data_IF_489044628515
#
_entry.id   IF_489044628515
#
_cell.length_a   1.000
_cell.length_b   1.000
_cell.length_c   1.000
_cell.angle_alpha   90.00
_cell.angle_beta   90.00
_cell.angle_gamma   90.00
#
_symmetry.space_group_name_H-M   'P 1'
#
loop_
_entity.id
_entity.type
_entity.pdbx_description
1 polymer ?
#
# COMPACT_ATOMS: atom_id res chain seq x y z
N UNK A 1 -20.98 2.78 3.41
CA UNK A 1 -19.42 3.03 3.46
C UNK A 1 -18.72 1.62 3.20
N UNK A 2 -18.10 2.32 1.99
CA UNK A 2 -17.48 1.01 1.36
C UNK A 2 -16.07 0.95 2.05
N UNK A 3 -15.98 -0.38 2.90
CA UNK A 3 -14.47 -0.93 3.56
C UNK A 3 -13.65 -0.42 2.30
N UNK A 4 -12.64 0.22 2.93
CA UNK A 4 -11.06 0.72 2.51
C UNK A 4 -10.82 -0.79 1.45
N UNK A 5 -10.89 -0.99 0.49
CA UNK A 5 -10.06 -2.23 -0.10
C UNK A 5 -8.68 -2.63 0.17
N UNK A 6 -8.09 -3.84 1.43
CA UNK A 6 -6.84 -3.99 1.62
C UNK A 6 -6.03 -3.56 0.55
N UNK A 7 -5.15 -3.02 1.14
CA UNK A 7 -4.08 -2.85 -0.32
C UNK A 7 -3.36 -3.96 -0.93
N UNK A 8 -3.70 -4.17 -1.93
CA UNK A 8 -2.63 -5.51 -2.68
C UNK A 8 -1.19 -5.51 -2.63
N UNK A 9 -0.63 -7.13 -2.49
CA UNK A 9 0.82 -6.92 -2.04
C UNK A 9 1.00 -8.09 -3.40
N UNK A 10 1.36 -7.53 -3.78
CA UNK A 10 2.16 -8.17 -5.26
C UNK A 10 4.15 -8.67 -4.74
N UNK A 11 4.08 -10.12 -4.31
CA UNK A 11 5.15 -10.12 -4.27
C UNK A 11 6.18 -10.55 -5.99
N UNK A 12 7.44 -9.59 -6.04
CA UNK A 12 8.22 -9.68 -7.12
C UNK A 12 9.13 -11.02 -7.07
N UNK A 13 8.95 -11.68 -8.22
CA UNK A 13 10.53 -12.67 -8.53
C UNK A 13 11.59 -11.94 -8.62
N UNK A 14 11.44 -11.26 -9.59
CA UNK A 14 11.87 -10.24 -10.59
C UNK A 14 13.18 -11.54 -10.78
N UNK A 15 14.44 -11.33 -11.08
CA UNK A 15 15.95 -12.48 -11.07
C UNK A 15 16.42 -13.46 -10.15
N UNK A 16 15.44 -13.26 -9.06
CA UNK A 16 16.11 -14.11 -7.85
C UNK A 16 15.69 -16.14 -8.06
N UNK A 17 14.92 -16.02 -9.26
CA UNK A 17 15.07 -17.22 -9.70
C UNK A 17 16.54 -17.94 -10.32
N UNK A 18 17.58 -17.20 -10.88
CA UNK A 18 18.74 -17.31 -11.28
C UNK A 18 18.65 -18.18 -12.33
N UNK A 19 17.69 -17.71 -13.45
CA UNK A 19 18.23 -18.44 -15.06
C UNK A 19 17.38 -19.69 -14.53
N UNK A 20 16.92 -20.12 -13.33
CA UNK A 20 16.10 -21.26 -13.79
C UNK A 20 14.82 -21.32 -13.21
N UNK A 21 13.83 -21.90 -14.51
CA UNK A 21 12.85 -21.87 -14.22
C UNK A 21 12.10 -22.63 -13.17
N UNK A 22 12.58 -24.08 -12.48
CA UNK A 22 11.86 -24.18 -11.63
C UNK A 22 12.34 -24.03 -10.29
N UNK A 23 13.16 -23.16 -10.24
CA UNK A 23 13.18 -22.25 -9.14
C UNK A 23 12.49 -21.09 -9.16
N UNK A 24 11.88 -20.51 -10.05
CA UNK A 24 10.80 -19.72 -10.30
C UNK A 24 9.53 -20.30 -9.68
N UNK A 25 9.43 -21.57 -10.25
CA UNK A 25 7.78 -22.15 -9.56
C UNK A 25 8.12 -22.70 -8.45
N UNK A 26 9.02 -23.05 -7.57
CA UNK A 26 9.02 -23.50 -6.42
C UNK A 26 9.19 -21.91 -5.39
N UNK A 27 9.50 -21.09 -5.35
CA UNK A 27 9.50 -19.58 -5.32
C UNK A 27 7.87 -19.28 -5.30
N UNK A 28 7.14 -19.68 -6.35
CA UNK A 28 5.53 -19.26 -6.46
C UNK A 28 5.07 -20.29 -5.24
N UNK A 29 5.38 -21.81 -5.36
CA UNK A 29 4.76 -22.39 -4.22
C UNK A 29 4.79 -22.32 -3.16
N UNK A 30 5.98 -21.44 -3.04
CA UNK A 30 6.19 -21.10 -1.24
C UNK A 30 5.42 -20.08 -1.24
N UNK A 31 4.90 -19.31 -1.77
CA UNK A 31 4.13 -18.16 -1.95
C UNK A 31 2.82 -18.06 -1.34
N UNK A 32 2.01 -19.29 -2.62
CA UNK A 32 0.77 -19.70 -2.45
C UNK A 32 0.46 -20.25 -1.33
N UNK A 33 1.97 -21.34 -0.65
CA UNK A 33 1.45 -22.05 0.72
C UNK A 33 1.48 -20.68 1.89
N UNK A 34 2.22 -19.61 2.02
CA UNK A 34 2.32 -18.49 2.66
C UNK A 34 1.45 -17.34 2.48
N UNK A 35 -0.02 -17.84 2.04
CA UNK A 35 -1.51 -16.85 1.49
C UNK A 35 -1.02 -15.85 0.55
N UNK A 36 0.27 -15.65 -0.45
CA UNK A 36 0.17 -14.44 -1.64
C UNK A 36 -1.10 -14.76 -2.52
N UNK A 37 -1.08 -13.93 -2.83
CA UNK A 37 -2.73 -13.75 -4.30
C UNK A 37 -2.43 -13.08 -5.47
N UNK A 38 -0.78 -12.56 -5.15
CA UNK A 38 -0.20 -11.77 -6.49
C UNK A 38 1.14 -11.55 -6.67
N UNK A 39 1.72 -12.55 -7.73
CA UNK A 39 2.91 -12.08 -8.02
C UNK A 39 3.48 -11.09 -9.47
N UNK A 40 4.66 -11.15 -9.74
CA UNK A 40 4.92 -10.80 -10.81
C UNK A 40 6.72 -11.16 -11.09
N UNK A 41 6.75 -11.51 -12.64
CA UNK A 41 7.52 -12.06 -12.84
C UNK A 41 8.58 -11.24 -13.97
N UNK A 42 9.36 -10.73 -13.89
CA UNK A 42 10.39 -9.77 -14.86
C UNK A 42 10.68 -10.65 -16.18
N UNK A 43 9.68 -10.46 -17.63
CA UNK A 43 10.37 -11.05 -18.94
C UNK A 43 11.28 -10.75 -19.46
N UNK A 44 12.41 -11.44 -19.39
CA UNK A 44 13.44 -11.35 -19.93
C UNK A 44 14.41 -12.24 -20.73
N UNK A 45 13.80 -12.50 -22.03
CA UNK A 45 14.09 -13.38 -22.93
C UNK A 45 15.05 -13.45 -23.61
N UNK A 46 15.97 -12.27 -24.03
CA UNK A 46 17.17 -11.96 -24.42
C UNK A 46 17.93 -10.63 -24.37
N UNK A 47 19.02 -10.74 -23.64
CA UNK A 47 20.09 -9.39 -22.50
C UNK A 47 20.01 -8.62 -24.16
N UNK A 48 20.48 -9.17 -24.70
CA UNK A 48 21.13 -8.41 -26.17
C UNK A 48 20.01 -7.53 -27.06
N UNK A 49 18.59 -7.46 -26.27
CA UNK A 49 17.19 -6.86 -26.99
C UNK A 49 17.55 -5.57 -25.52
N UNK A 50 17.37 -5.83 -24.76
CA UNK A 50 17.36 -5.06 -23.50
C UNK A 50 18.81 -4.17 -22.88
N UNK A 51 20.05 -4.30 -23.45
CA UNK A 51 21.15 -3.49 -23.08
C UNK A 51 22.19 -3.80 -24.45
N UNK A 52 22.62 -2.29 -24.89
CA UNK A 52 23.80 -3.19 -25.32
C UNK A 52 25.34 -2.85 -24.62
N UNK A 53 24.91 -3.27 -23.12
CA UNK A 53 26.49 -2.80 -22.08
C UNK A 53 26.66 -4.30 -21.80
N UNK A 54 28.16 -4.50 -22.12
CA UNK A 54 28.75 -6.17 -22.18
C UNK A 54 28.46 -6.33 -20.64
N UNK A 55 28.99 -5.86 -19.62
CA UNK A 55 28.85 -6.21 -18.69
C UNK A 55 27.81 -6.63 -18.00
N UNK A 56 26.31 -5.49 -18.68
CA UNK A 56 24.73 -6.01 -18.24
C UNK A 56 24.47 -6.98 -19.19
N UNK A 57 25.08 -7.35 -19.92
CA UNK A 57 24.70 -8.07 -21.06
C UNK A 57 25.02 -9.90 -20.40
N UNK A 58 26.72 -9.40 -20.03
CA UNK A 58 26.85 -11.03 -19.19
C UNK A 58 26.39 -11.10 -17.80
N UNK A 59 26.12 -10.55 -16.90
CA UNK A 59 25.69 -10.24 -16.12
C UNK A 59 23.99 -10.81 -16.27
N UNK A 60 22.98 -10.79 -17.34
CA UNK A 60 22.20 -10.75 -17.37
C UNK A 60 21.60 -12.15 -17.43
N UNK A 61 22.72 -12.94 -18.59
CA UNK A 61 23.17 -13.77 -19.00
C UNK A 61 23.10 -15.05 -18.31
N UNK A 62 23.29 -14.74 -16.95
CA UNK A 62 23.35 -15.94 -15.84
C UNK A 62 21.84 -15.69 -15.29
N UNK A 63 20.81 -14.64 -15.65
CA UNK A 63 19.62 -14.69 -14.95
C UNK A 63 18.46 -14.97 -15.94
N UNK A 64 18.90 -14.66 -17.04
CA UNK A 64 17.54 -14.75 -17.90
C UNK A 64 16.53 -16.14 -17.87
N UNK A 65 15.63 -16.28 -18.41
CA UNK A 65 14.73 -17.58 -19.07
C UNK A 65 14.18 -17.00 -20.52
N UNK A 66 14.50 -17.77 -21.61
CA UNK A 66 13.34 -18.29 -22.42
C UNK A 66 11.88 -17.53 -22.50
N UNK A 67 11.93 -17.26 -23.76
CA UNK A 67 9.88 -16.51 -23.48
C UNK A 67 9.48 -18.04 -23.28
N UNK A 68 10.05 -19.34 -23.64
CA UNK A 68 8.89 -20.37 -23.31
C UNK A 68 8.84 -20.91 -22.15
N UNK A 69 10.09 -20.69 -21.03
CA UNK A 69 10.13 -20.83 -19.71
C UNK A 69 9.45 -19.70 -19.00
N UNK A 70 9.66 -18.51 -19.32
CA UNK A 70 8.81 -17.92 -18.96
C UNK A 70 7.12 -18.07 -19.11
N UNK A 71 6.52 -18.07 -19.92
CA UNK A 71 5.42 -18.05 -20.02
C UNK A 71 5.12 -19.68 -19.30
N UNK A 72 5.93 -20.70 -19.36
CA UNK A 72 5.47 -21.05 -18.54
C UNK A 72 5.50 -21.40 -16.93
N UNK A 73 6.42 -20.44 -16.63
CA UNK A 73 6.66 -20.00 -15.16
C UNK A 73 5.31 -19.22 -14.56
N UNK A 74 4.41 -18.58 -15.73
CA UNK A 74 3.72 -17.36 -15.48
C UNK A 74 2.52 -18.73 -15.40
N UNK A 75 2.54 -19.32 -16.14
CA UNK A 75 1.67 -20.03 -16.14
C UNK A 75 1.00 -21.48 -15.10
N UNK A 76 1.88 -21.47 -14.67
CA UNK A 76 1.90 -22.50 -12.90
C UNK A 76 1.54 -21.39 -12.21
N UNK A 77 2.61 -19.89 -11.96
CA UNK A 77 1.82 -19.42 -10.81
C UNK A 77 0.03 -19.00 -11.42
N UNK A 78 -0.95 -19.24 -11.96
CA UNK A 78 -2.00 -19.08 -12.63
C UNK A 78 -2.77 -20.39 -12.27
N UNK A 79 -1.93 -21.33 -12.23
CA UNK A 79 -2.50 -22.91 -12.17
C UNK A 79 -2.55 -23.00 -10.53
N UNK A 80 -1.26 -22.29 -9.95
CA UNK A 80 -1.61 -22.45 -8.30
C UNK A 80 -2.81 -21.83 -7.98
N UNK A 81 -2.96 -20.70 -8.66
CA UNK A 81 -4.38 -19.56 -8.05
C UNK A 81 -4.08 -18.54 -7.78
N UNK A 82 -2.55 -17.86 -8.17
CA UNK A 82 -2.20 -16.27 -8.11
C UNK A 82 -2.86 -15.56 -9.54
N UNK A 83 -2.51 -14.67 -8.91
CA UNK A 83 -3.28 -13.40 -9.77
C UNK A 83 -1.77 -13.48 -10.44
N UNK A 84 -0.94 -13.50 -11.40
CA UNK A 84 0.79 -13.13 -12.26
C UNK A 84 0.51 -11.99 -12.62
N UNK A 85 1.39 -11.03 -13.00
CA UNK A 85 1.90 -9.48 -13.77
C UNK A 85 3.17 -10.54 -14.49
N UNK A 86 2.98 -9.75 -15.67
CA UNK A 86 4.54 -9.51 -16.13
C UNK A 86 4.86 -8.45 -16.41
N UNK A 87 6.32 -7.99 -15.79
CA UNK A 87 7.45 -6.84 -16.12
C UNK A 87 7.69 -6.89 -17.66
N UNK A 88 6.89 -6.39 -18.53
CA UNK A 88 7.62 -6.20 -20.34
C UNK A 88 8.65 -5.40 -20.54
N UNK A 89 9.51 -5.88 -21.63
CA UNK A 89 10.53 -5.04 -22.10
C UNK A 89 10.50 -5.03 -23.22
N UNK A 90 9.72 -6.34 -23.73
CA UNK A 90 9.66 -6.28 -25.53
C UNK A 90 8.51 -6.23 -25.75
N UNK A 91 7.73 -5.48 -27.07
CA UNK A 91 6.34 -5.46 -27.52
C UNK A 91 5.81 -6.65 -27.99
N UNK A 92 6.90 -7.81 -28.35
CA UNK A 92 6.52 -9.19 -28.88
C UNK A 92 6.10 -9.95 -27.73
N UNK A 93 6.61 -9.60 -26.11
CA UNK A 93 6.12 -10.53 -25.09
C UNK A 93 4.91 -10.25 -24.88
N UNK A 94 4.12 -8.92 -25.17
CA UNK A 94 3.21 -8.76 -24.60
C UNK A 94 1.64 -10.15 -25.19
N UNK A 95 1.85 -10.31 -26.51
CA UNK A 95 0.88 -11.65 -27.16
C UNK A 95 0.80 -12.66 -26.17
N UNK A 96 2.29 -13.48 -26.02
CA UNK A 96 2.41 -14.29 -25.15
C UNK A 96 1.75 -14.21 -23.77
N UNK A 97 2.37 -13.53 -23.54
CA UNK A 97 1.80 -13.21 -21.64
C UNK A 97 0.26 -13.02 -21.44
N UNK A 98 0.05 -12.86 -22.18
CA UNK A 98 -1.94 -12.53 -22.12
C UNK A 98 -2.54 -13.54 -22.66
N UNK A 99 -1.69 -14.53 -23.70
CA UNK A 99 -1.89 -16.02 -23.36
C UNK A 99 -1.74 -16.84 -22.32
N UNK A 100 -0.39 -16.60 -21.53
CA UNK A 100 -0.80 -17.20 -20.29
C UNK A 100 -1.64 -16.60 -19.45
N UNK A 101 -2.59 -15.74 -19.70
CA UNK A 101 -3.69 -15.27 -18.76
C UNK A 101 -2.86 -14.39 -17.64
N UNK A 102 -1.65 -13.53 -17.80
CA UNK A 102 -1.52 -12.33 -17.01
C UNK A 102 -2.63 -11.12 -16.68
N UNK A 103 -2.94 -10.94 -15.54
CA UNK A 103 -3.88 -10.58 -14.80
C UNK A 103 -3.49 -8.67 -15.21
N UNK A 104 -2.23 -8.17 -14.79
CA UNK A 104 -1.44 -7.03 -14.88
C UNK A 104 -0.11 -7.01 -15.65
N UNK A 105 0.04 -5.69 -16.21
CA UNK A 105 1.55 -5.35 -16.67
C UNK A 105 2.23 -4.53 -15.77
N UNK A 106 3.87 -4.41 -15.53
CA UNK A 106 4.76 -3.55 -15.26
C UNK A 106 5.56 -2.99 -16.74
N UNK A 107 5.75 -1.79 -16.37
CA UNK A 107 6.65 -1.16 -17.18
C UNK A 107 7.79 -1.36 -16.32
N UNK A 108 9.17 -0.84 -16.69
CA UNK A 108 10.36 -0.62 -15.49
C UNK A 108 10.79 0.73 -15.91
N UNK A 109 11.24 1.37 -15.01
CA UNK A 109 11.58 2.87 -14.91
C UNK A 109 13.45 2.79 -16.37
N UNK A 110 13.54 2.02 -17.21
CA UNK A 110 13.97 2.23 -17.57
C UNK A 110 13.22 2.21 -19.22
N UNK A 111 12.21 1.89 -19.07
CA UNK A 111 11.39 1.83 -20.16
C UNK A 111 10.45 2.29 -20.20
N UNK A 112 10.04 2.89 -19.29
CA UNK A 112 9.10 4.11 -18.96
C UNK A 112 8.42 4.95 -19.77
N UNK A 113 9.66 5.45 -20.57
CA UNK A 113 9.28 6.81 -21.88
C UNK A 113 9.56 5.70 -22.92
N UNK A 114 9.08 4.88 -23.25
CA UNK A 114 9.23 3.64 -24.61
C UNK A 114 7.98 3.87 -25.20
N UNK A 115 6.70 4.76 -25.77
CA UNK A 115 6.04 5.40 -25.99
C UNK A 115 5.38 3.64 -27.09
N UNK A 116 6.08 3.29 -28.28
CA UNK A 116 5.51 1.96 -28.55
C UNK A 116 4.92 0.91 -27.63
N UNK A 117 5.76 0.81 -26.68
CA UNK A 117 5.57 -0.31 -25.69
C UNK A 117 4.20 -0.19 -24.54
N UNK A 118 4.10 1.49 -24.87
CA UNK A 118 3.02 1.93 -23.37
C UNK A 118 1.63 1.92 -24.60
N UNK A 119 1.89 2.47 -25.74
CA UNK A 119 0.46 2.07 -26.99
C UNK A 119 0.07 0.81 -26.75
N UNK A 120 1.04 0.21 -27.23
CA UNK A 120 0.90 -1.97 -27.34
C UNK A 120 -0.14 -1.96 -26.30
N UNK A 121 0.61 -1.49 -24.96
CA UNK A 121 -0.03 -2.25 -23.19
C UNK A 121 -1.57 -1.51 -23.58
N UNK A 122 -1.51 -0.37 -23.82
CA UNK A 122 -2.75 0.71 -23.81
C UNK A 122 -4.16 -0.12 -24.34
N UNK A 123 -4.17 -0.31 -25.29
CA UNK A 123 -4.96 -1.28 -26.44
C UNK A 123 -5.20 -2.44 -25.73
N UNK A 124 -4.52 -3.39 -24.45
CA UNK A 124 -4.56 -3.95 -23.40
C UNK A 124 -5.88 -4.52 -23.01
N UNK A 125 -6.46 -3.17 -22.27
CA UNK A 125 -7.51 -2.78 -21.03
C UNK A 125 -6.82 -3.23 -19.72
N UNK A 126 -5.60 -4.12 -19.83
CA UNK A 126 -5.32 -4.88 -18.26
C UNK A 126 -4.56 -4.31 -18.02
N UNK A 127 -4.46 -3.88 -16.68
CA UNK A 127 -3.90 -2.84 -15.62
C UNK A 127 -2.18 -2.97 -15.66
N UNK A 128 -2.22 -1.31 -16.07
CA UNK A 128 -0.53 -1.35 -16.42
C UNK A 128 0.30 -0.52 -15.17
N UNK A 129 1.33 -0.87 -14.72
CA UNK A 129 2.17 -0.36 -13.72
C UNK A 129 3.15 0.38 -14.37
N UNK A 130 3.10 1.52 -13.94
CA UNK A 130 4.69 2.72 -14.69
C UNK A 130 5.63 3.04 -13.44
N UNK A 131 6.44 1.94 -13.59
CA UNK A 131 7.27 2.34 -12.78
C UNK A 131 8.17 4.46 -12.52
N UNK A 132 8.12 4.56 -12.30
CA UNK A 132 8.21 6.55 -12.09
C UNK A 132 9.50 6.66 -11.08
N UNK A 133 10.35 5.84 -11.09
CA UNK A 133 11.72 6.01 -10.30
C UNK A 133 12.77 7.00 -10.46
N UNK A 134 12.45 7.12 -11.92
CA UNK A 134 13.69 7.80 -12.53
C UNK A 134 12.94 9.35 -13.56
N UNK A 135 11.32 9.14 -13.43
CA UNK A 135 10.87 10.35 -14.37
C UNK A 135 11.01 11.31 -13.69
N UNK A 136 10.87 12.43 -14.50
CA UNK A 136 10.03 14.03 -14.39
C UNK A 136 8.56 14.13 -14.39
N UNK A 137 7.71 15.02 -13.66
CA UNK A 137 6.44 15.12 -14.03
C UNK A 137 6.22 15.29 -15.37
N UNK A 138 7.30 15.92 -16.20
CA UNK A 138 6.58 15.69 -17.52
C UNK A 138 6.73 14.70 -18.35
N UNK A 139 7.91 13.81 -17.68
CA UNK A 139 7.93 12.36 -18.48
C UNK A 139 6.14 11.72 -18.00
N UNK A 140 6.29 11.64 -16.69
CA UNK A 140 4.82 11.17 -16.15
C UNK A 140 3.13 11.70 -17.03
N UNK A 141 3.32 12.59 -17.27
CA UNK A 141 2.36 13.17 -18.19
C UNK A 141 2.02 12.91 -19.38
N UNK A 142 3.15 12.79 -20.05
CA UNK A 142 3.84 12.59 -21.50
C UNK A 142 3.17 11.24 -21.63
N UNK A 143 4.21 10.11 -20.73
CA UNK A 143 3.92 8.60 -20.50
C UNK A 143 1.90 8.20 -21.11
N UNK A 144 1.58 8.77 -20.01
CA UNK A 144 0.01 8.95 -19.37
C UNK A 144 -0.62 9.30 -20.49
N UNK A 145 -0.28 10.43 -21.22
CA UNK A 145 -1.07 10.92 -22.71
C UNK A 145 -0.82 10.08 -23.58
N UNK A 146 0.22 9.08 -23.87
CA UNK A 146 0.29 8.22 -24.99
C UNK A 146 -0.28 6.97 -25.02
N UNK A 147 -0.78 6.44 -23.04
CA UNK A 147 -1.48 5.46 -23.06
C UNK A 147 -2.79 5.79 -23.14
N UNK A 148 -3.91 7.16 -22.91
CA UNK A 148 -4.74 7.54 -22.76
C UNK A 148 -5.55 8.06 -24.28
N UNK A 149 -4.33 7.92 -25.11
CA UNK A 149 -4.53 7.99 -26.73
C UNK A 149 -4.29 7.33 -27.22
N UNK A 150 -3.94 6.17 -27.28
CA UNK A 150 -4.16 4.69 -27.41
C UNK A 150 -4.96 4.05 -27.36
N UNK A 151 -5.84 4.29 -26.23
CA UNK A 151 -6.65 3.60 -25.78
C UNK A 151 -7.91 4.41 -24.83
N UNK A 152 -9.02 4.54 -24.81
CA UNK A 152 -9.97 5.40 -24.01
C UNK A 152 -10.23 4.18 -22.81
N UNK A 153 -9.95 2.91 -22.65
CA UNK A 153 -9.58 2.15 -21.92
C UNK A 153 -8.57 1.40 -20.85
N UNK A 154 -7.40 2.61 -21.59
CA UNK A 154 -6.55 2.32 -20.75
C UNK A 154 -6.61 2.07 -19.28
N UNK A 155 -5.72 1.41 -18.93
CA UNK A 155 -6.13 1.47 -17.26
C UNK A 155 -4.70 1.43 -16.46
N UNK A 156 -3.84 2.38 -16.60
CA UNK A 156 -2.71 2.66 -15.96
C UNK A 156 -2.63 3.26 -14.28
N UNK A 157 -1.52 2.72 -13.71
CA UNK A 157 -1.68 3.12 -12.48
C UNK A 157 0.38 3.25 -12.01
N UNK A 158 0.57 4.11 -11.48
CA UNK A 158 1.80 4.56 -11.63
C UNK A 158 2.21 3.45 -10.31
N UNK A 159 3.90 2.89 -10.60
CA UNK A 159 4.59 2.32 -9.72
C UNK A 159 5.51 2.99 -8.82
N UNK A 160 5.86 3.97 -7.68
CA UNK A 160 6.59 4.81 -7.15
C UNK A 160 7.58 3.91 -6.70
N UNK A 161 8.78 4.09 -7.35
CA UNK A 161 10.05 3.21 -6.75
C UNK A 161 11.01 4.08 -6.59
N UNK A 162 12.09 3.76 -5.05
CA UNK A 162 13.79 4.48 -5.49
C UNK A 162 14.35 3.96 -5.99
N UNK A 163 15.53 4.32 -7.33
CA UNK A 163 16.13 3.25 -7.27
C UNK A 163 17.68 2.93 -7.03
N UNK A 164 18.65 2.75 -7.30
CA UNK A 164 19.87 2.17 -6.05
C UNK A 164 19.81 1.35 -4.91
N UNK A 165 19.02 0.21 -5.52
CA UNK A 165 19.24 -0.82 -4.24
C UNK A 165 20.08 -1.36 -3.50
N UNK A 166 19.75 -1.86 -2.18
CA UNK A 166 19.11 -1.08 -1.06
C UNK A 166 19.18 0.34 -0.91
N UNK A 167 17.93 1.07 -1.17
CA UNK A 167 18.13 2.54 -1.09
C UNK A 167 18.06 2.60 0.45
N UNK A 168 18.46 3.80 1.06
CA UNK A 168 18.54 4.24 2.49
C UNK A 168 17.34 4.55 2.33
N UNK A 169 16.77 4.91 3.59
CA UNK A 169 15.72 5.55 4.58
C UNK A 169 14.80 6.72 3.86
N UNK A 170 15.80 7.74 4.25
CA UNK A 170 15.84 9.27 3.77
C UNK A 170 15.65 9.83 2.78
N UNK A 171 16.00 8.94 1.32
CA UNK A 171 15.56 9.14 0.25
C UNK A 171 14.53 8.43 -0.22
N UNK A 172 13.82 7.62 1.05
CA UNK A 172 12.83 6.72 -0.12
C UNK A 172 11.28 7.55 -0.41
N UNK A 173 11.57 9.26 -0.16
CA UNK A 173 10.82 10.20 -0.04
C UNK A 173 8.60 9.59 -0.55
N UNK A 174 8.63 8.72 0.86
CA UNK A 174 7.13 8.19 0.63
C UNK A 174 5.81 9.32 0.52
N UNK A 175 6.23 10.44 1.02
CA UNK A 175 5.22 11.45 0.62
C UNK A 175 4.28 12.01 -0.71
N UNK A 176 5.52 11.19 -1.73
CA UNK A 176 5.60 11.27 -3.76
C UNK A 176 4.13 10.63 -3.90
N UNK A 177 4.29 9.10 -3.08
CA UNK A 177 2.82 8.40 -3.40
C UNK A 177 1.49 9.50 -3.30
N UNK A 178 0.88 10.16 -2.39
CA UNK A 178 0.05 10.78 -2.20
C UNK A 178 0.18 12.14 -3.18
N UNK A 179 1.35 12.89 -3.42
CA UNK A 179 1.80 13.77 -4.67
C UNK A 179 0.92 13.52 -5.62
N UNK A 180 2.01 12.33 -5.85
CA UNK A 180 1.43 12.12 -7.38
C UNK A 180 -0.10 11.18 -8.31
N UNK A 181 -0.27 10.50 -6.71
CA UNK A 181 -1.93 9.99 -7.11
C UNK A 181 -3.12 11.62 -7.52
N UNK A 182 -2.67 12.74 -6.52
CA UNK A 182 -3.28 13.47 -6.71
C UNK A 182 -2.81 14.35 -8.25
N UNK A 183 -1.39 14.58 -8.32
CA UNK A 183 -0.94 15.51 -9.50
C UNK A 183 -1.37 15.09 -10.57
N UNK A 184 -1.87 13.39 -11.06
CA UNK A 184 -2.19 12.37 -12.23
C UNK A 184 -3.24 12.10 -12.51
N UNK A 185 -4.10 12.01 -10.82
CA UNK A 185 -5.64 11.22 -11.06
C UNK A 185 -5.34 10.12 -11.54
N UNK A 186 -4.74 9.27 -10.41
CA UNK A 186 -4.49 7.63 -11.21
C UNK A 186 -3.88 7.10 -9.81
N UNK A 187 -4.21 5.80 -9.46
CA UNK A 187 -3.96 4.88 -8.91
C UNK A 187 -2.48 4.97 -8.10
N UNK A 188 -1.75 4.98 -7.67
CA UNK A 188 -0.06 5.03 -7.27
C UNK A 188 0.45 3.68 -6.34
N UNK A 189 1.00 2.34 -6.87
CA UNK A 189 1.84 2.16 -5.87
C UNK A 189 3.12 1.90 -5.40
N UNK A 190 3.26 1.23 -4.36
CA UNK A 190 4.93 1.52 -4.14
C UNK A 190 5.43 0.26 -4.59
N UNK A 191 7.12 0.10 -5.08
CA UNK A 191 7.86 -0.63 -5.22
C UNK A 191 8.58 -0.77 -3.86
N UNK A 192 8.93 -1.66 -3.03
CA UNK A 192 10.25 -2.00 -2.24
C UNK A 192 11.30 -2.04 -2.61
N UNK A 193 12.20 -0.80 -3.01
CA UNK A 193 13.77 -1.18 -3.02
C UNK A 193 14.67 -0.67 -1.93
N UNK A 194 14.08 -1.21 -0.38
CA UNK A 194 14.74 -1.11 0.77
C UNK A 194 14.89 -1.67 1.21
N UNK A 195 15.84 -2.48 1.96
CA UNK A 195 15.46 -3.18 3.54
C UNK A 195 14.47 -2.78 4.36
N UNK A 196 14.03 -1.29 4.70
CA UNK A 196 13.46 -1.11 5.67
C UNK A 196 11.70 -1.73 4.88
N UNK A 197 11.10 -2.51 6.06
CA UNK A 197 9.77 -3.15 5.75
C UNK A 197 8.84 -2.19 6.06
N UNK A 198 9.31 -1.14 7.21
CA UNK A 198 8.20 -0.03 7.76
C UNK A 198 7.44 0.88 6.34
N UNK A 199 9.08 0.68 5.56
CA UNK A 199 8.26 1.78 4.17
C UNK A 199 7.14 0.92 3.57
N UNK A 200 6.44 -0.16 3.55
CA UNK A 200 5.13 -1.10 3.44
C UNK A 200 3.80 0.17 4.01
N UNK A 201 4.14 0.11 5.06
CA UNK A 201 2.97 0.61 5.81
C UNK A 201 2.81 1.86 6.01
N UNK A 202 3.79 2.63 5.81
CA UNK A 202 4.49 4.54 5.52
C UNK A 202 3.33 4.75 3.74
N UNK A 203 3.91 3.80 3.08
CA UNK A 203 3.39 3.61 1.86
C UNK A 203 1.79 3.51 1.86
N UNK A 204 1.41 2.72 2.34
CA UNK A 204 -0.31 2.63 2.60
C UNK A 204 -0.78 3.84 3.39
N UNK A 205 -0.24 4.31 4.33
CA UNK A 205 -0.87 5.36 4.91
C UNK A 205 -0.60 6.57 3.84
N UNK A 206 0.10 6.65 3.18
CA UNK A 206 0.30 7.66 2.01
C UNK A 206 -0.59 7.80 0.20
N UNK A 207 -1.23 6.69 0.60
CA UNK A 207 -2.47 6.20 0.01
C UNK A 207 -1.77 4.87 -1.48
N UNK A 208 -1.15 4.42 -1.22
CA UNK A 208 -0.67 3.04 -2.19
C UNK A 208 -1.88 2.26 -2.14
N UNK A 209 -2.33 1.95 -2.96
CA UNK A 209 -3.19 1.17 -3.93
C UNK A 209 -2.69 -0.30 -3.39
N UNK A 210 -1.45 -0.39 -3.95
CA UNK A 210 -0.87 -1.68 -3.55
C UNK A 210 0.62 -1.55 -3.55
N UNK A 211 1.61 -2.53 -3.09
CA UNK A 211 2.60 -2.54 -2.63
C UNK A 211 3.22 -3.71 -3.34
N UNK A 212 4.76 -3.73 -3.71
CA UNK A 212 5.65 -4.72 -4.45
C UNK A 212 6.57 -4.80 -4.02
N UNK A 213 7.07 -6.01 -3.53
CA UNK A 213 7.74 -6.66 -2.56
C UNK A 213 8.80 -7.90 -3.16
N UNK A 214 10.07 -7.51 -3.49
CA UNK A 214 11.16 -8.40 -4.15
C UNK A 214 11.30 -9.64 -2.86
N UNK A 215 11.13 -10.99 -3.78
CA UNK A 215 11.46 -12.25 -2.88
C UNK A 215 12.37 -12.85 -3.11
N UNK A 216 13.12 -13.54 -2.37
CA UNK A 216 14.21 -14.92 -2.61
C UNK A 216 14.19 -16.21 -1.89
N UNK A 217 14.30 -17.00 -2.18
CA UNK A 217 13.99 -18.67 -2.12
C UNK A 217 14.81 -18.92 -0.11
N UNK A 218 16.24 -17.83 -0.85
CA UNK A 218 17.47 -17.94 0.32
C UNK A 218 17.80 -16.31 0.68
N UNK A 219 18.28 -15.94 1.48
CA UNK A 219 18.77 -14.56 1.57
C UNK A 219 19.99 -14.75 0.87
N UNK A 220 20.29 -13.64 0.00
CA UNK A 220 21.42 -13.64 -0.86
C UNK A 220 22.04 -12.33 -0.81
N UNK A 221 23.30 -11.75 -0.37
CA UNK A 221 23.50 -10.30 -0.33
C UNK A 221 23.92 -10.25 -2.29
N UNK A 222 23.95 -11.38 -3.19
CA UNK A 222 24.47 -11.10 -4.57
C UNK A 222 23.07 -10.43 -5.24
N UNK A 223 23.60 -9.42 -6.34
CA UNK A 223 22.35 -9.02 -7.18
C UNK A 223 22.17 -10.18 -7.98
N UNK A 224 21.03 -9.49 -8.97
CA UNK A 224 20.10 -8.58 -9.12
C UNK A 224 19.31 -8.02 -7.86
N UNK A 225 18.52 -8.87 -7.26
CA UNK A 225 17.84 -8.54 -6.45
C UNK A 225 17.54 -8.52 -4.86
N UNK A 226 18.72 -9.39 -4.53
CA UNK A 226 18.71 -10.18 -3.76
C UNK A 226 18.92 -9.13 -2.14
N UNK A 227 19.89 -8.29 -2.28
CA UNK A 227 19.99 -7.35 -1.00
C UNK A 227 19.18 -6.79 -0.40
N UNK A 228 17.76 -6.95 -1.44
CA UNK A 228 16.31 -6.17 -0.54
C UNK A 228 15.41 -6.82 -0.30
N UNK A 229 15.41 -8.03 -0.86
CA UNK A 229 14.38 -9.64 -1.14
C UNK A 229 14.55 -10.08 0.47
N UNK A 230 13.00 -9.96 0.57
CA UNK A 230 12.55 -10.83 1.93
C UNK A 230 12.13 -12.12 1.06
N UNK A 231 12.19 -13.58 2.10
CA UNK A 231 12.16 -14.74 1.92
C UNK A 231 10.94 -14.94 1.95
N UNK A 232 10.80 -15.84 0.74
CA UNK A 232 8.96 -16.26 0.30
C UNK A 232 8.39 -16.64 1.56
N UNK A 233 8.87 -17.46 1.92
CA UNK A 233 7.83 -17.65 3.30
C UNK A 233 7.63 -16.68 4.18
N UNK A 234 8.48 -15.47 4.62
CA UNK A 234 8.23 -14.61 5.50
C UNK A 234 6.68 -14.00 4.55
N UNK A 235 6.40 -14.40 3.54
CA UNK A 235 4.88 -13.58 2.57
C UNK A 235 4.01 -13.67 3.76
N UNK A 236 3.35 -14.56 4.56
CA UNK A 236 2.47 -14.83 5.45
C UNK A 236 2.31 -13.35 5.99
N UNK A 237 3.43 -13.14 6.91
CA UNK A 237 3.99 -12.19 7.90
C UNK A 237 3.84 -10.71 7.46
N UNK A 238 4.16 -10.78 5.87
CA UNK A 238 4.44 -9.42 5.56
C UNK A 238 2.18 -8.79 5.28
N UNK A 239 2.25 -9.97 4.92
CA UNK A 239 0.33 -9.91 4.57
C UNK A 239 -0.51 -9.56 6.09
N UNK A 240 0.22 -10.06 6.96
CA UNK A 240 -0.83 -9.36 8.33
C UNK A 240 -0.22 -8.17 8.22
N UNK A 241 0.89 -7.84 8.35
CA UNK A 241 1.42 -6.48 8.74
C UNK A 241 0.60 -5.45 7.69
N UNK A 242 0.94 -5.57 6.65
CA UNK A 242 0.08 -4.74 5.76
C UNK A 242 -1.48 -4.87 5.99
N UNK A 243 -2.13 -6.00 6.52
CA UNK A 243 -4.00 -5.85 6.84
C UNK A 243 -4.02 -4.96 8.42
N UNK A 244 -2.70 -5.22 8.98
CA UNK A 244 -3.02 -4.43 9.97
C UNK A 244 -2.80 -3.19 10.17
N UNK A 245 -1.96 -3.12 9.56
CA UNK A 245 -1.44 -1.36 9.12
C UNK A 245 -2.67 -0.69 8.41
N UNK A 246 -3.40 -1.28 7.58
CA UNK A 246 -4.10 -0.93 6.86
C UNK A 246 -5.69 -0.82 7.49
N UNK A 247 -5.81 -1.73 8.85
CA UNK A 247 -6.64 -1.85 9.59
C UNK A 247 -6.61 -0.14 10.61
N UNK A 248 -5.75 0.46 10.73
CA UNK A 248 -5.12 1.22 11.69
C UNK A 248 -5.67 2.91 10.88
N UNK A 249 -5.44 2.62 9.76
CA UNK A 249 -5.78 3.99 8.85
C UNK A 249 -7.24 4.48 9.56
N UNK A 250 -8.39 3.65 9.74
CA UNK A 250 -9.38 3.53 10.62
C UNK A 250 -10.46 4.61 8.87
N UNK A 251 -11.35 5.26 9.43
CA UNK A 251 -12.38 6.35 8.51
C UNK A 251 -11.60 7.48 8.88
N UNK A 252 -11.78 8.42 7.94
CA UNK A 252 -11.63 10.27 7.65
C UNK A 252 -12.34 10.40 8.67
N UNK A 253 -13.63 9.75 9.44
CA UNK A 253 -14.79 10.71 10.06
C UNK A 253 -14.16 11.42 11.56
N UNK A 254 -14.58 12.55 11.87
CA UNK A 254 -14.27 13.58 12.85
C UNK A 254 -15.39 12.97 14.00
N UNK A 255 -16.61 12.50 13.58
CA UNK A 255 -17.72 12.02 14.61
C UNK A 255 -17.45 10.77 15.31
N UNK A 256 -17.58 10.91 16.38
CA UNK A 256 -17.06 10.02 17.63
C UNK A 256 -18.73 9.60 18.04
N UNK A 257 -19.67 8.48 17.42
CA UNK A 257 -20.70 8.31 18.01
C UNK A 257 -20.97 8.66 19.26
N UNK A 258 -22.03 9.22 19.62
CA UNK A 258 -22.71 9.38 21.04
C UNK A 258 -22.78 8.45 22.02
N UNK A 259 -23.41 7.57 21.39
CA UNK A 259 -23.03 6.39 21.94
C UNK A 259 -21.90 5.68 22.32
N UNK A 260 -21.14 6.29 21.83
CA UNK A 260 -19.25 5.47 22.63
C UNK A 260 -19.82 5.69 24.48
N UNK A 261 -19.42 3.93 24.97
CA UNK A 261 -19.28 3.54 26.57
C UNK A 261 -18.45 4.19 27.00
N UNK A 262 -17.67 4.75 26.19
CA UNK A 262 -16.30 5.64 26.88
C UNK A 262 -16.39 6.91 27.02
N UNK A 263 -17.60 7.18 26.43
CA UNK A 263 -18.09 8.92 26.80
C UNK A 263 -18.65 9.04 28.47
N UNK A 264 -19.49 7.84 28.39
CA UNK A 264 -19.81 7.81 29.91
C UNK A 264 -18.84 7.14 31.02
N UNK A 265 -18.17 6.56 30.69
CA UNK A 265 -17.09 6.27 31.71
C UNK A 265 -15.94 7.11 32.03
N UNK A 266 -14.92 7.63 30.45
CA UNK A 266 -14.35 8.69 30.81
C UNK A 266 -14.32 9.97 30.78
N UNK A 267 -15.41 10.28 30.59
CA UNK A 267 -16.10 11.74 30.76
C UNK A 267 -16.57 12.01 32.13
N UNK A 268 -16.89 13.24 32.55
CA UNK A 268 -16.62 13.90 34.16
C UNK A 268 -18.10 14.68 33.70
N UNK A 269 -18.70 14.42 34.88
CA UNK A 269 -19.69 15.33 35.07
C UNK A 269 -19.94 16.15 36.07
N UNK A 270 -20.89 17.29 35.90
CA UNK A 270 -20.71 18.51 36.95
C UNK A 270 -21.72 17.75 38.22
N UNK A 271 -21.02 17.89 39.25
CA UNK A 271 -21.48 17.19 40.72
C UNK A 271 -21.66 18.39 41.86
N UNK A 272 -22.53 18.22 42.65
CA UNK A 272 -22.55 19.39 44.09
C UNK A 272 -20.91 18.58 44.77
N UNK A 273 -20.17 19.61 45.15
CA UNK A 273 -19.04 19.69 45.85
C UNK A 273 -19.03 19.70 47.32
N UNK A 274 -20.30 20.27 47.79
CA UNK A 274 -20.92 20.16 49.49
C UNK A 274 -22.17 19.93 49.05
N UNK A 275 -22.68 19.66 50.31
CA UNK A 275 -24.27 19.30 50.29
C UNK A 275 -25.11 20.78 50.11
N UNK A 276 -26.08 20.35 48.71
CA UNK A 276 -26.61 22.24 48.08
C UNK A 276 -27.95 21.88 49.02
N UNK A 277 -28.59 22.63 49.89
CA UNK A 277 -30.35 22.62 49.92
C UNK A 277 -31.03 23.33 48.93
N UNK A 278 -32.29 22.81 48.78
CA UNK A 278 -33.29 23.52 47.93
C UNK A 278 -33.48 24.59 47.91
N UNK A 279 -33.76 25.20 46.73
CA UNK A 279 -34.30 26.78 46.73
C UNK A 279 -32.65 27.70 46.73
N UNK A 280 -31.49 27.46 47.62
CA UNK A 280 -30.22 28.20 47.30
C UNK A 280 -29.89 28.39 45.64
N UNK A 281 -29.35 29.29 45.60
CA UNK A 281 -28.69 29.84 44.31
C UNK A 281 -26.79 29.01 44.44
N UNK A 282 -26.32 28.51 43.59
CA UNK A 282 -25.54 27.08 43.05
C UNK A 282 -23.95 28.37 42.72
N UNK A 283 -23.29 28.58 43.21
CA UNK A 283 -22.29 29.68 43.10
C UNK A 283 -21.27 28.26 42.39
N UNK A 284 -20.10 28.96 42.27
CA UNK A 284 -18.93 28.36 41.58
C UNK A 284 -18.56 27.27 42.79
N UNK A 285 -18.46 27.85 43.88
CA UNK A 285 -17.95 26.63 45.10
C UNK A 285 -18.74 25.42 45.18
N UNK A 286 -19.71 25.39 44.78
CA UNK A 286 -20.54 24.82 45.05
C UNK A 286 -20.25 23.59 44.04
N UNK A 287 -19.89 23.61 42.98
CA UNK A 287 -19.56 22.76 42.28
C UNK A 287 -17.90 21.93 42.40
N UNK A 288 -18.44 20.41 41.78
CA UNK A 288 -17.00 19.77 41.50
C UNK A 288 -17.28 19.20 40.03
N UNK A 289 -16.30 18.79 39.38
CA UNK A 289 -16.18 18.26 38.05
C UNK A 289 -15.50 16.94 38.02
N UNK A 290 -16.74 15.50 38.44
CA UNK A 290 -16.03 14.21 38.53
C UNK A 290 -16.68 13.23 37.67
N UNK A 291 -15.55 12.31 37.70
CA UNK A 291 -15.99 10.97 37.05
C UNK A 291 -17.54 10.05 37.72
N UNK A 292 -18.36 9.36 37.36
CA UNK A 292 -18.55 9.14 35.96
C UNK A 292 -19.10 10.64 35.00
N UNK A 293 -18.98 10.32 33.41
CA UNK A 293 -19.99 11.00 32.56
C UNK A 293 -21.51 10.70 32.27
N UNK A 294 -22.28 10.84 33.62
CA UNK A 294 -23.69 10.37 33.36
C UNK A 294 -24.40 11.24 33.72
N UNK A 295 -24.05 12.31 34.02
CA UNK A 295 -24.79 13.98 34.79
C UNK A 295 -24.22 15.07 33.42
N UNK A 296 -24.47 16.44 34.00
CA UNK A 296 -24.18 17.53 32.97
C UNK A 296 -23.01 17.71 32.92
N UNK A 297 -22.71 18.01 31.63
CA UNK A 297 -21.23 18.27 30.91
C UNK A 297 -20.77 19.03 31.32
N UNK A 298 -19.22 19.16 31.24
CA UNK A 298 -18.98 20.40 31.55
C UNK A 298 -19.00 22.10 30.86
N UNK A 299 -19.23 21.30 29.70
CA UNK A 299 -19.83 22.48 28.67
C UNK A 299 -20.75 23.57 29.27
N UNK A 300 -21.48 23.05 30.40
CA UNK A 300 -22.93 23.64 31.08
C UNK A 300 -22.31 24.65 32.21
N UNK A 301 -20.91 24.36 32.55
CA UNK A 301 -20.88 24.74 34.05
C UNK A 301 -20.84 25.74 34.02
N UNK A 302 -20.55 27.09 33.49
CA UNK A 302 -20.92 28.76 33.20
C UNK A 302 -22.86 28.88 33.62
N UNK A 303 -23.30 27.89 32.76
CA UNK A 303 -24.82 27.71 32.97
C UNK A 303 -25.33 27.06 34.35
N UNK A 304 -24.88 26.79 35.00
CA UNK A 304 -25.44 25.75 36.25
C UNK A 304 -25.23 27.00 37.42
N UNK A 305 -24.23 27.85 37.44
CA UNK A 305 -23.83 28.88 37.80
C UNK A 305 -24.89 30.11 38.17
N UNK A 306 -25.64 30.08 39.17
CA UNK A 306 -26.80 31.38 39.25
C UNK A 306 -27.89 30.38 38.95
N UNK A 307 -27.98 29.27 39.24
CA UNK A 307 -29.36 28.66 39.10
C UNK A 307 -29.75 28.37 40.51
N UNK A 308 -31.15 28.36 40.95
CA UNK A 308 -31.59 27.65 41.94
C UNK A 308 -31.73 26.40 42.02
N UNK A 309 -31.10 25.50 42.79
CA UNK A 309 -31.41 24.35 43.63
C UNK A 309 -32.60 23.82 43.59
N UNK A 310 -32.97 23.16 42.38
CA UNK A 310 -34.45 22.24 42.57
C UNK A 310 -35.12 21.20 43.05
N UNK A 311 -34.33 20.56 44.13
CA UNK A 311 -33.53 19.54 45.28
C UNK A 311 -32.54 19.58 46.24
N UNK A 312 -32.64 18.97 47.07
CA UNK A 312 -31.94 18.94 48.03
C UNK A 312 -30.54 18.05 47.30
N UNK A 313 -29.10 18.31 46.84
CA UNK A 313 -28.20 17.61 46.80
C UNK A 313 -27.36 17.46 47.82
N UNK A 314 -26.83 16.12 47.81
CA UNK A 314 -25.53 15.26 48.24
C UNK A 314 -24.10 15.72 47.97
N UNK A 315 -23.54 15.35 48.59
CA UNK A 315 -22.01 15.49 48.23
C UNK A 315 -21.77 14.36 47.03
N UNK A 316 -21.23 15.02 45.91
CA UNK A 316 -20.80 14.27 44.47
C UNK A 316 -21.92 13.44 43.91
N UNK A 317 -22.86 14.01 44.46
CA UNK A 317 -24.55 14.11 43.77
C UNK A 317 -24.32 14.61 42.17
N UNK A 318 -24.53 13.95 41.36
CA UNK A 318 -24.77 14.82 39.83
C UNK A 318 -26.36 15.85 39.42
N UNK A 319 -25.56 16.88 39.65
CA UNK A 319 -26.63 18.11 39.55
C UNK A 319 -27.98 18.40 37.75
N UNK A 320 -28.96 18.35 38.76
CA UNK A 320 -29.83 18.21 37.44
C UNK A 320 -30.27 17.44 36.80
#
# INVERSE_FOLDING_TARGET
MQAEAIPTVVFEIGLNHLGKADSAKRMIDTLAANGATHITLQVIDDPKRHTRNPDRIAMLNQYYLSIEDNIAVLRHAIKTGLKAGAAILNISDIGPSLDAGVSFFKVLSTDFAFEPLLAALAVTGVPTYLSVGISTASDIARSLSVMRNASEGSNERLLYTVLGAPGPAEKLNLRRIATLSRTFNVPVAYGQHSDRLEALAIAIAFGAESVFVYVAQTHSPEPPDGPHAVLCSEAAAILRNIREAASMLGTPDLETSTDNPLRHTHRRSIVAAKPIRSGIVISEEDLAFKHPGTGLPSSQWMQVIGRTANRDYAVDEDLF
#
